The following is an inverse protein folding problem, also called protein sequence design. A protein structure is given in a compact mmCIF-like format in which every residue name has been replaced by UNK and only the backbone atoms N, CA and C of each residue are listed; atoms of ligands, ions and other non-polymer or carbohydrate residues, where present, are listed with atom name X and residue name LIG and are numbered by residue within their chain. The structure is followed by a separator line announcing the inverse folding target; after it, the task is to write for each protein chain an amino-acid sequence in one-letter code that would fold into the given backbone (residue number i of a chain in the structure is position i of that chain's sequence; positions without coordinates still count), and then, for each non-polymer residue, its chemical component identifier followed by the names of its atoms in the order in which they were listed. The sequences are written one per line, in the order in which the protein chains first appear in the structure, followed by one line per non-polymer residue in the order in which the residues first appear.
data_IF_486249539408
#
_entry.id   IF_486249539408
#
_cell.length_a   1.000
_cell.length_b   1.000
_cell.length_c   1.000
_cell.angle_alpha   90.00
_cell.angle_beta   90.00
_cell.angle_gamma   90.00
#
_symmetry.space_group_name_H-M   'P 1'
#
loop_
_entity.id
_entity.type
_entity.pdbx_description
1 polymer ?
#
# COMPACT_ATOMS: atom_id res chain seq x y z
N UNK A 1 23.39 15.95 -41.32
CA UNK A 1 22.10 15.37 -40.36
C UNK A 1 22.74 13.90 -40.33
N UNK A 2 23.27 13.35 -39.66
CA UNK A 2 24.24 12.49 -39.27
C UNK A 2 23.21 11.30 -39.12
N UNK A 3 22.53 10.44 -39.77
CA UNK A 3 21.39 9.45 -39.73
C UNK A 3 21.85 8.39 -39.15
N UNK A 4 22.84 8.17 -38.76
CA UNK A 4 23.05 7.06 -37.86
C UNK A 4 23.45 7.71 -36.36
N UNK A 5 23.81 9.30 -36.18
CA UNK A 5 23.59 9.65 -34.92
C UNK A 5 21.99 9.81 -34.07
N UNK A 6 21.28 10.09 -35.03
CA UNK A 6 20.08 10.38 -35.10
C UNK A 6 19.18 8.72 -34.74
N UNK A 7 19.40 7.90 -34.81
CA UNK A 7 19.24 6.51 -35.02
C UNK A 7 19.48 5.98 -33.33
N UNK A 8 20.94 6.33 -33.13
CA UNK A 8 21.52 6.02 -31.89
C UNK A 8 20.47 6.65 -30.93
N UNK A 9 20.21 7.96 -31.40
CA UNK A 9 19.85 8.93 -29.99
C UNK A 9 18.61 8.56 -29.88
N UNK A 10 17.38 8.48 -31.09
CA UNK A 10 16.09 7.62 -30.83
C UNK A 10 15.95 6.68 -30.31
N UNK A 11 17.13 5.78 -30.41
CA UNK A 11 16.91 4.25 -29.98
C UNK A 11 16.95 4.86 -27.96
N UNK A 12 18.40 4.90 -27.97
CA UNK A 12 18.02 5.57 -26.54
C UNK A 12 17.39 6.23 -25.82
N UNK A 13 16.75 7.08 -26.39
CA UNK A 13 14.93 7.83 -25.81
C UNK A 13 14.21 6.98 -25.85
N UNK A 14 13.79 5.87 -26.67
CA UNK A 14 13.04 5.14 -26.31
C UNK A 14 13.20 3.97 -25.47
N UNK A 15 14.44 3.69 -25.34
CA UNK A 15 14.33 2.27 -24.73
C UNK A 15 14.37 2.97 -22.69
N UNK A 16 15.02 4.33 -22.97
CA UNK A 16 14.74 5.05 -21.51
C UNK A 16 13.46 5.30 -21.13
N UNK A 17 12.43 5.84 -22.15
CA UNK A 17 11.34 6.02 -22.18
C UNK A 17 10.60 4.33 -21.77
N UNK A 18 10.58 3.66 -22.34
CA UNK A 18 10.26 2.13 -21.76
C UNK A 18 10.84 1.80 -20.19
N UNK A 19 12.04 2.06 -20.00
CA UNK A 19 12.35 1.98 -18.74
C UNK A 19 11.39 2.90 -17.38
N UNK A 20 11.36 4.13 -17.87
CA UNK A 20 10.90 4.60 -17.06
C UNK A 20 9.02 4.39 -17.24
N UNK A 21 8.67 3.72 -17.75
CA UNK A 21 7.10 3.55 -18.28
C UNK A 21 6.95 2.29 -17.06
N UNK A 22 7.67 1.27 -17.05
CA UNK A 22 7.68 -0.21 -16.51
C UNK A 22 7.85 0.69 -15.03
N UNK A 23 8.34 1.46 -14.68
CA UNK A 23 8.73 1.84 -13.09
C UNK A 23 7.16 2.70 -13.03
N UNK A 24 7.41 3.44 -13.45
CA UNK A 24 5.75 4.55 -13.22
C UNK A 24 4.86 3.27 -13.29
N UNK A 25 4.46 2.00 -13.68
CA UNK A 25 3.60 1.33 -14.17
C UNK A 25 3.52 0.66 -13.20
N UNK A 26 4.96 -0.05 -12.42
CA UNK A 26 5.26 -0.92 -11.20
C UNK A 26 4.26 0.31 -9.52
N UNK A 27 5.00 1.03 -10.05
CA UNK A 27 4.39 2.16 -8.73
C UNK A 27 2.98 2.73 -8.65
N UNK A 28 2.40 2.51 -9.65
CA UNK A 28 1.33 2.58 -9.65
C UNK A 28 0.18 1.56 -9.37
N UNK A 29 0.71 0.54 -10.16
CA UNK A 29 -0.20 -1.21 -9.86
C UNK A 29 0.18 -1.09 -7.90
N UNK A 30 1.39 -0.80 -7.24
CA UNK A 30 1.41 -0.75 -5.72
C UNK A 30 0.61 0.42 -5.27
N UNK A 31 0.62 1.73 -5.11
CA UNK A 31 -0.20 2.41 -5.25
C UNK A 31 -1.96 1.86 -4.98
N UNK A 32 -2.47 1.23 -6.17
CA UNK A 32 -3.31 0.38 -6.24
C UNK A 32 -3.84 -0.74 -5.82
N UNK A 33 -3.31 -1.27 -5.25
CA UNK A 33 -3.27 -2.72 -4.32
C UNK A 33 -3.46 -2.17 -3.15
N UNK A 34 -3.01 -1.18 -2.95
CA UNK A 34 -3.13 -0.61 -0.83
C UNK A 34 -4.85 0.14 -0.77
N UNK A 35 -4.95 0.77 -2.32
CA UNK A 35 -5.77 1.33 -2.24
C UNK A 35 -7.12 0.73 -2.10
N UNK A 36 -7.45 -0.21 -2.94
CA UNK A 36 -8.33 -1.45 -3.44
C UNK A 36 -7.85 -2.29 -2.25
N UNK A 37 -7.17 -2.87 -1.65
CA UNK A 37 -6.92 -4.31 -0.42
C UNK A 37 -8.57 -3.89 0.27
N UNK A 38 -9.25 -5.12 -0.11
CA UNK A 38 -10.43 -5.18 1.33
C UNK A 38 -10.19 -5.32 2.34
N UNK A 39 -10.42 -4.31 3.28
CA UNK A 39 -10.63 -3.80 4.79
C UNK A 39 -11.69 -3.88 5.22
N UNK A 40 -12.40 -3.90 6.29
CA UNK A 40 -13.60 -3.89 6.17
C UNK A 40 -14.00 -2.57 6.38
N UNK A 41 -14.87 -2.03 6.28
CA UNK A 41 -15.37 -0.13 6.73
C UNK A 41 -15.25 -0.05 7.98
N UNK A 42 -15.95 -0.70 8.85
CA UNK A 42 -16.77 -1.24 10.16
C UNK A 42 -16.18 -2.26 10.83
N UNK A 43 -15.57 -2.47 11.65
CA UNK A 43 -15.44 -3.67 12.79
C UNK A 43 -16.22 -3.62 13.80
N UNK A 44 -16.99 -4.80 14.25
CA UNK A 44 -17.20 -4.60 15.98
C UNK A 44 -16.56 -5.07 16.57
N UNK A 45 -16.42 -4.66 17.98
CA UNK A 45 -15.57 -5.66 19.44
C UNK A 45 -15.29 -6.93 19.46
N UNK A 46 -14.32 -7.46 19.40
CA UNK A 46 -14.08 -8.69 19.22
C UNK A 46 -13.73 -9.00 17.58
N UNK A 47 -13.55 -8.21 16.78
CA UNK A 47 -13.38 -8.58 15.26
C UNK A 47 -11.76 -8.53 15.18
N UNK A 48 -11.57 -9.65 13.99
CA UNK A 48 -10.50 -9.66 13.80
C UNK A 48 -10.38 -9.13 11.95
N UNK A 49 -8.89 -8.18 12.03
CA UNK A 49 -8.73 -7.80 10.32
C UNK A 49 -7.11 -8.75 9.94
N UNK A 50 -7.31 -9.04 9.11
CA UNK A 50 -6.08 -9.99 8.86
C UNK A 50 -5.84 -9.20 7.55
N UNK A 51 -4.18 -8.68 7.89
CA UNK A 51 -3.42 -8.59 6.60
C UNK A 51 -2.19 -9.66 5.71
N UNK A 52 -2.37 -11.16 6.56
CA UNK A 52 -1.34 -11.44 5.84
C UNK A 52 -1.59 -12.14 4.45
N UNK A 53 -2.70 -11.79 3.88
CA UNK A 53 -2.97 -12.12 2.68
C UNK A 53 -3.01 -10.52 1.90
N UNK A 54 -2.13 -9.24 2.13
CA UNK A 54 -1.09 -8.42 1.54
C UNK A 54 -0.07 -8.76 0.63
N UNK A 55 0.71 -9.72 1.72
CA UNK A 55 1.88 -10.23 1.43
C UNK A 55 1.91 -11.15 0.15
N UNK A 56 0.66 -11.74 -0.46
CA UNK A 56 0.70 -12.03 -1.89
C UNK A 56 0.90 -11.22 -2.80
N UNK A 57 0.39 -10.15 -3.05
CA UNK A 57 0.53 -8.92 -3.63
C UNK A 57 1.31 -8.00 -3.53
N UNK A 58 2.31 -7.51 -2.83
CA UNK A 58 3.18 -6.98 -2.06
C UNK A 58 4.35 -7.29 -1.11
N UNK A 59 5.38 -7.91 -1.43
CA UNK A 59 6.04 -8.51 -0.17
C UNK A 59 7.23 -7.40 0.45
N UNK A 60 7.17 -6.55 0.23
CA UNK A 60 8.26 -5.64 0.80
C UNK A 60 7.47 -4.41 1.71
N UNK A 61 6.59 -4.36 2.26
CA UNK A 61 5.76 -3.35 2.89
C UNK A 61 5.75 -3.53 4.49
N UNK A 62 5.52 -1.89 4.75
CA UNK A 62 5.29 -1.98 6.20
C UNK A 62 4.39 -1.65 6.82
N UNK A 63 4.07 -1.63 7.67
CA UNK A 63 2.51 -1.27 8.27
C UNK A 63 2.27 -0.86 9.57
N UNK A 64 1.85 0.29 10.04
CA UNK A 64 1.12 0.68 11.30
C UNK A 64 -0.58 0.31 12.14
N UNK A 65 -0.68 0.47 12.98
CA UNK A 65 -1.53 0.67 13.22
C UNK A 65 -1.75 1.63 14.56
N UNK A 66 -2.49 2.88 14.41
CA UNK A 66 -3.07 3.36 15.24
C UNK A 66 -4.38 3.22 15.56
N UNK A 67 -5.13 3.34 17.01
CA UNK A 67 -5.91 3.43 17.61
C UNK A 67 -6.47 4.75 17.91
N UNK A 68 -7.45 5.69 16.80
CA UNK A 68 -8.17 6.74 18.00
C UNK A 68 -9.57 6.49 18.43
N UNK A 69 -9.62 7.56 19.61
CA UNK A 69 -10.62 7.02 20.73
C UNK A 69 -10.46 6.26 21.66
N UNK A 70 -11.40 6.00 22.26
CA UNK A 70 -11.70 4.41 22.97
C UNK A 70 -11.37 3.16 22.73
N UNK A 71 -10.88 3.21 20.84
CA UNK A 71 -10.92 1.84 20.41
C UNK A 71 -9.28 1.57 21.12
N UNK A 72 -9.16 0.02 21.81
CA UNK A 72 -8.26 -1.33 21.85
C UNK A 72 -8.03 -2.01 20.81
N UNK A 73 -6.43 -2.14 20.42
CA UNK A 73 -6.21 -3.47 19.45
C UNK A 73 -5.05 -4.15 20.30
N UNK A 74 -4.85 -5.03 19.60
CA UNK A 74 -3.93 -6.26 20.36
C UNK A 74 -3.46 -6.34 18.37
N UNK A 75 -1.95 -5.85 17.98
CA UNK A 75 -1.31 -6.68 16.51
C UNK A 75 -0.74 -7.79 16.96
N UNK A 76 -0.85 -8.87 16.91
CA UNK A 76 -0.56 -10.39 17.20
C UNK A 76 0.00 -10.77 15.57
N UNK A 77 1.35 -10.60 15.12
CA UNK A 77 2.18 -10.95 14.23
C UNK A 77 0.99 -10.09 12.65
N UNK A 78 0.75 -10.69 11.88
CA UNK A 78 0.14 -9.39 10.85
C UNK A 78 -1.55 -9.45 11.01
N UNK A 79 -2.46 -10.12 12.44
CA UNK A 79 -3.78 -10.04 12.43
C UNK A 79 -3.83 -9.05 13.44
N UNK A 80 -4.83 -7.74 13.39
CA UNK A 80 -5.00 -7.23 14.23
C UNK A 80 -6.30 -7.66 14.85
N UNK A 81 -6.51 -7.77 16.27
CA UNK A 81 -7.77 -7.83 17.25
C UNK A 81 -7.89 -6.32 17.68
N UNK A 82 -9.28 -6.68 17.26
CA UNK A 82 -10.05 -5.19 18.24
C UNK A 82 -10.57 -5.42 19.48
N UNK A 83 -9.75 -5.18 20.76
CA UNK A 83 -10.22 -5.66 21.94
C UNK A 83 -11.94 -5.38 22.50
N UNK A 84 -11.88 -3.61 22.21
CA UNK A 84 -12.87 -2.89 23.04
C UNK A 84 -13.08 -1.78 22.53
N UNK A 85 -14.26 -0.90 22.70
CA UNK A 85 -14.19 0.55 22.70
C UNK A 85 -15.12 1.39 21.46
N UNK A 86 -15.45 1.53 21.08
CA UNK A 86 -16.00 2.78 19.96
C UNK A 86 -14.42 3.07 19.46
N UNK A 87 -14.49 3.73 18.39
CA UNK A 87 -13.59 4.78 17.74
C UNK A 87 -13.16 4.49 16.49
N UNK A 88 -12.64 4.37 15.91
CA UNK A 88 -11.19 4.21 14.86
C UNK A 88 -9.87 3.38 14.36
N UNK A 89 -9.75 2.98 13.67
CA UNK A 89 -8.24 2.02 13.86
C UNK A 89 -8.27 2.83 12.25
N UNK A 90 -6.69 3.43 12.76
CA UNK A 90 -5.69 3.82 10.83
C UNK A 90 -5.08 2.84 10.55
N UNK A 91 -4.85 2.33 9.91
CA UNK A 91 -3.93 1.43 9.35
C UNK A 91 -2.90 2.33 8.31
N UNK A 92 -2.27 2.24 8.49
CA UNK A 92 -1.26 3.14 7.68
C UNK A 92 -0.16 2.04 6.72
N UNK A 93 -0.54 2.39 5.48
CA UNK A 93 0.72 0.57 4.70
C UNK A 93 1.78 1.65 4.35
N UNK A 94 2.78 1.12 4.15
CA UNK A 94 4.15 1.63 3.82
C UNK A 94 5.16 0.88 2.69
N UNK A 95 5.25 0.92 1.92
CA UNK A 95 6.37 0.51 0.73
C UNK A 95 6.75 1.25 0.05
N UNK A 96 8.26 0.85 -0.39
CA UNK A 96 9.07 1.44 -1.42
C UNK A 96 8.89 1.44 -2.99
N UNK A 97 8.29 2.40 -3.51
CA UNK A 97 8.30 1.93 -5.48
C UNK A 97 10.18 2.17 -6.20
N UNK A 98 9.61 2.11 -7.21
CA UNK A 98 10.82 2.49 -7.81
C UNK A 98 11.14 4.06 -7.59
N UNK A 99 10.04 4.89 -8.24
CA UNK A 99 10.66 6.62 -7.88
C UNK A 99 10.34 6.85 -6.73
N UNK A 100 9.29 6.88 -5.84
CA UNK A 100 9.20 6.96 -4.78
C UNK A 100 9.09 6.27 -3.28
N UNK A 101 8.26 6.72 -2.18
CA UNK A 101 8.46 5.91 -0.71
C UNK A 101 6.76 6.44 -0.76
N UNK A 102 5.93 5.31 -0.68
CA UNK A 102 4.29 5.62 -0.85
C UNK A 102 3.62 5.00 0.62
N UNK A 103 3.09 6.06 0.75
CA UNK A 103 2.39 5.92 2.66
C UNK A 103 0.63 5.98 2.18
N UNK A 104 0.17 5.36 2.63
CA UNK A 104 -1.17 4.95 2.34
C UNK A 104 -2.03 4.65 3.45
N UNK A 105 -2.92 5.71 3.99
CA UNK A 105 -4.07 5.67 4.97
C UNK A 105 -5.45 4.95 4.65
N UNK A 106 -5.75 4.08 5.92
CA UNK A 106 -7.31 3.48 5.65
C UNK A 106 -7.47 3.52 6.88
N UNK A 107 -8.61 3.96 7.45
CA UNK A 107 -9.12 3.77 8.34
C UNK A 107 -10.52 3.12 8.68
N UNK A 108 -10.65 2.19 9.95
CA UNK A 108 -11.66 1.36 9.70
C UNK A 108 -12.57 2.00 11.03
N UNK A 109 -14.10 2.19 11.31
CA UNK A 109 -14.61 2.44 12.21
C UNK A 109 -14.80 1.41 13.16
N UNK A 110 -14.87 1.69 14.37
CA UNK A 110 -14.95 0.54 15.33
C UNK A 110 -16.22 0.60 16.15
N UNK A 111 -16.82 -0.10 15.65
CA UNK A 111 -18.74 -0.14 16.32
C UNK A 111 -19.01 -1.36 17.60
N UNK A 112 -20.25 -0.86 18.20
CA UNK A 112 -20.10 -1.67 19.71
C UNK A 112 -21.25 -2.99 18.85
#
# INVERSE_FOLDING_TARGET
MNLTLEAISLFMISVLGIYLMQKIQYDYKLVTIFKNYPLPTTVKNGGIIDIDKLYIFVQNFKYSVNAKGSASVAVEGNVIKVLSGPGEIEIVFEAWGYLDRYRIQRVIKVVE
#
